data_IF_925446198388
#
_entry.id   IF_925446198388
#
_cell.length_a   1.000
_cell.length_b   1.000
_cell.length_c   1.000
_cell.angle_alpha   90.00
_cell.angle_beta   90.00
_cell.angle_gamma   90.00
#
_symmetry.space_group_name_H-M   'P 1'
#
loop_
_entity.id
_entity.type
_entity.pdbx_description
1 polymer ?
#
# COMPACT_ATOMS: atom_id res chain seq x y z
N UNK A 1 5.74 22.32 -11.53
CA UNK A 1 4.90 20.75 -11.08
C UNK A 1 4.37 20.64 -10.05
N UNK A 2 2.62 19.62 -10.40
CA UNK A 2 1.68 19.29 -9.93
C UNK A 2 2.32 19.02 -8.08
N UNK A 3 1.68 19.15 -7.34
CA UNK A 3 1.61 18.36 -6.29
C UNK A 3 1.82 16.43 -6.18
N UNK A 4 2.93 16.08 -5.21
CA UNK A 4 2.83 14.47 -5.50
C UNK A 4 1.38 14.25 -4.87
N UNK A 5 0.50 14.59 -4.20
CA UNK A 5 -0.40 14.36 -3.23
C UNK A 5 -1.38 14.70 -4.51
N UNK A 6 -1.64 15.58 -4.86
CA UNK A 6 -2.75 16.18 -5.80
C UNK A 6 -2.25 15.07 -7.47
N UNK A 7 -1.42 14.13 -7.62
CA UNK A 7 -1.02 13.07 -8.20
C UNK A 7 -1.37 12.12 -8.10
N UNK A 8 -1.49 11.90 -6.96
CA UNK A 8 -2.05 10.66 -6.25
C UNK A 8 -3.44 10.76 -6.01
N UNK A 9 -4.67 11.69 -6.01
CA UNK A 9 -5.83 12.03 -5.87
C UNK A 9 -6.14 11.92 -7.30
N UNK A 10 -5.34 12.58 -8.37
CA UNK A 10 -5.86 12.61 -9.88
C UNK A 10 -5.27 11.16 -10.34
N UNK A 11 -4.84 9.97 -10.13
CA UNK A 11 -4.69 9.14 -9.98
C UNK A 11 -5.50 7.94 -9.61
N UNK A 12 -6.07 8.38 -8.71
CA UNK A 12 -7.28 7.62 -7.85
C UNK A 12 -8.79 8.07 -8.69
N UNK A 13 -9.02 9.38 -9.03
CA UNK A 13 -9.67 9.65 -9.79
C UNK A 13 -10.11 8.80 -10.87
N UNK A 14 -10.99 7.80 -10.99
CA UNK A 14 -11.05 6.60 -12.33
C UNK A 14 -12.32 7.41 -13.05
N UNK A 15 -12.17 7.43 -14.31
CA UNK A 15 -13.08 7.77 -15.45
C UNK A 15 -14.16 6.92 -15.07
N UNK A 16 -15.58 7.12 -15.20
CA UNK A 16 -16.72 6.15 -15.30
C UNK A 16 -16.42 6.40 -16.89
N UNK A 17 -17.02 4.80 -17.23
CA UNK A 17 -17.15 4.33 -18.67
C UNK A 17 -18.78 4.18 -18.62
N UNK A 18 -19.49 3.21 -17.74
CA UNK A 18 -20.48 2.87 -17.47
C UNK A 18 -21.14 2.36 -16.14
N UNK A 19 -22.21 2.25 -15.81
CA UNK A 19 -22.83 1.62 -14.33
C UNK A 19 -21.50 1.15 -13.44
N UNK A 20 -21.05 -0.08 -13.91
CA UNK A 20 -20.12 -0.74 -13.34
C UNK A 20 -18.72 -0.90 -13.99
N UNK A 21 -18.30 -0.27 -14.89
CA UNK A 21 -16.88 -0.11 -16.06
C UNK A 21 -16.44 1.59 -15.59
N UNK A 22 -14.97 1.09 -14.85
CA UNK A 22 -14.38 2.47 -15.05
C UNK A 22 -12.87 2.19 -15.75
N UNK A 23 -12.42 3.56 -15.64
CA UNK A 23 -11.23 3.15 -16.44
C UNK A 23 -9.74 4.22 -15.36
N UNK A 24 -8.69 3.90 -15.57
CA UNK A 24 -7.50 4.02 -14.32
C UNK A 24 -6.77 4.00 -15.68
N UNK A 25 -5.86 5.98 -15.13
CA UNK A 25 -4.66 6.01 -15.61
C UNK A 25 -3.58 5.01 -15.51
N UNK A 26 -2.70 4.64 -16.17
CA UNK A 26 -1.32 4.37 -15.91
C UNK A 26 0.07 4.71 -16.33
N UNK A 27 0.52 6.13 -15.31
CA UNK A 27 1.45 6.64 -15.61
C UNK A 27 2.86 5.74 -16.65
N UNK A 28 3.37 6.53 -17.74
CA UNK A 28 4.43 5.93 -18.38
C UNK A 28 6.06 5.52 -17.52
N UNK A 29 6.23 6.59 -16.36
CA UNK A 29 7.14 6.97 -15.98
C UNK A 29 7.57 5.10 -14.88
N UNK A 30 6.50 4.27 -14.57
CA UNK A 30 6.95 3.26 -13.89
C UNK A 30 7.67 2.14 -14.88
N UNK A 31 9.30 1.70 -14.24
CA UNK A 31 9.83 1.20 -14.65
C UNK A 31 9.74 0.06 -15.31
N UNK A 32 9.07 -1.06 -15.38
CA UNK A 32 9.13 -2.25 -16.17
C UNK A 32 7.62 -3.13 -15.47
N UNK A 33 6.79 -2.51 -14.54
CA UNK A 33 5.25 -2.76 -14.61
C UNK A 33 4.53 -1.46 -13.70
N UNK A 34 3.52 -1.70 -13.61
CA UNK A 34 2.45 -0.97 -12.91
C UNK A 34 2.60 -1.55 -11.27
N UNK A 35 2.74 -0.39 -10.62
CA UNK A 35 2.71 -0.49 -8.90
C UNK A 35 1.35 -1.44 -8.53
N UNK A 36 1.54 -2.59 -7.72
CA UNK A 36 0.60 -3.29 -7.05
C UNK A 36 -0.52 -2.25 -6.33
N UNK A 37 -0.11 -1.32 -5.70
CA UNK A 37 -0.81 -0.76 -4.41
C UNK A 37 -1.62 0.48 -5.54
N UNK A 38 -1.08 1.25 -6.59
CA UNK A 38 -2.04 1.78 -7.73
C UNK A 38 -3.19 0.72 -8.30
N UNK A 39 -3.11 -0.16 -8.52
CA UNK A 39 -3.89 -1.30 -8.96
C UNK A 39 -5.15 -1.58 -8.03
N UNK A 40 -4.27 -1.97 -6.86
CA UNK A 40 -5.51 -2.28 -5.23
C UNK A 40 -6.18 -0.87 -5.13
N UNK A 41 -5.47 0.30 -5.08
CA UNK A 41 -6.34 1.35 -4.65
C UNK A 41 -6.93 2.13 -5.88
N UNK A 42 -6.87 1.78 -7.24
CA UNK A 42 -7.75 2.15 -8.17
C UNK A 42 -9.13 0.91 -8.31
N UNK A 43 -8.67 -0.03 -7.96
CA UNK A 43 -10.03 -1.40 -7.84
C UNK A 43 -10.81 -0.86 -7.01
N UNK A 44 -10.53 -0.49 -5.27
CA UNK A 44 -10.98 0.06 -3.81
C UNK A 44 -12.00 1.04 -4.89
N UNK A 45 -11.49 2.55 -5.17
CA UNK A 45 -12.13 3.37 -5.92
C UNK A 45 -13.51 2.74 -6.64
N UNK A 46 -13.23 2.03 -7.84
CA UNK A 46 -14.24 1.11 -8.64
C UNK A 46 -15.33 0.84 -7.68
N UNK A 47 -14.88 -0.34 -6.82
CA UNK A 47 -15.69 -0.62 -5.81
C UNK A 47 -16.45 -0.27 -5.10
N UNK A 48 -15.90 1.11 -4.31
CA UNK A 48 -16.52 1.71 -3.39
C UNK A 48 -17.51 3.26 -4.25
N UNK A 49 -17.41 3.42 -5.46
CA UNK A 49 -18.00 4.23 -6.31
C UNK A 49 -19.58 3.51 -6.76
N UNK A 50 -19.83 2.33 -6.86
CA UNK A 50 -20.79 1.38 -6.67
C UNK A 50 -21.68 0.80 -5.74
N UNK A 51 -21.33 1.41 -4.26
CA UNK A 51 -22.01 1.17 -3.41
C UNK A 51 -22.57 2.55 -2.38
N UNK A 52 -23.46 2.87 -1.53
CA UNK A 52 -24.37 3.45 -1.35
C UNK A 52 -23.37 3.76 -0.33
N UNK A 53 -23.02 5.74 -0.08
CA UNK A 53 -21.79 6.38 0.93
C UNK A 53 -22.10 6.28 2.16
N UNK A 54 -23.24 5.59 2.50
CA UNK A 54 -23.09 5.37 4.10
C UNK A 54 -22.37 4.16 4.79
N UNK A 55 -21.50 3.11 3.48
CA UNK A 55 -20.84 2.10 3.82
C UNK A 55 -19.80 2.37 3.45
N UNK A 56 -18.53 2.46 5.03
CA UNK A 56 -17.39 2.22 4.46
C UNK A 56 -16.74 1.13 4.37
N UNK A 57 -16.15 0.66 3.52
CA UNK A 57 -15.36 -0.81 3.36
C UNK A 57 -14.51 -1.06 4.54
N UNK A 58 -14.54 -2.50 4.75
CA UNK A 58 -14.25 -2.77 6.43
C UNK A 58 -13.01 -3.65 5.83
N UNK A 59 -13.01 -4.93 4.56
CA UNK A 59 -11.98 -5.46 4.10
C UNK A 59 -12.02 -5.47 2.74
N UNK A 60 -10.83 -5.99 2.54
CA UNK A 60 -10.77 -6.60 1.08
C UNK A 60 -9.66 -7.64 0.27
N UNK A 61 -9.66 -8.48 -0.29
CA UNK A 61 -8.88 -9.68 -0.56
C UNK A 61 -8.33 -9.67 -2.01
N UNK A 62 -6.98 -9.39 -2.59
CA UNK A 62 -7.11 -9.55 -3.76
C UNK A 62 -5.57 -10.25 -4.70
N UNK A 63 -5.63 -10.85 -5.53
CA UNK A 63 -4.31 -11.66 -6.07
C UNK A 63 -4.00 -10.48 -7.33
N UNK A 64 -2.86 -10.86 -7.36
CA UNK A 64 -1.95 -10.03 -8.43
C UNK A 64 -1.71 -11.43 -9.75
N UNK A 65 -2.68 -11.12 -10.70
CA UNK A 65 -2.32 -12.62 -11.76
C UNK A 65 -1.48 -11.97 -12.64
N UNK A 66 -0.94 -10.90 -13.00
CA UNK A 66 0.12 -10.43 -14.46
C UNK A 66 0.39 -9.13 -14.14
N UNK A 67 1.61 -9.10 -14.50
CA UNK A 67 2.13 -7.82 -14.44
C UNK A 67 1.34 -6.83 -15.50
N UNK A 68 0.89 -5.57 -15.08
CA UNK A 68 0.28 -4.37 -15.91
C UNK A 68 1.65 -3.84 -16.36
N UNK A 69 1.25 -3.15 -17.83
CA UNK A 69 2.17 -2.62 -18.58
C UNK A 69 1.62 -0.67 -18.11
N UNK A 70 2.82 -0.47 -18.04
CA UNK A 70 2.58 1.20 -17.93
C UNK A 70 2.77 1.74 -19.25
N UNK A 71 2.20 3.15 -19.29
CA UNK A 71 1.00 4.06 -20.06
C UNK A 71 -0.02 3.22 -20.99
N UNK A 72 -0.23 1.89 -20.38
CA UNK A 72 -1.61 1.55 -21.04
C UNK A 72 -2.64 1.20 -19.63
N UNK A 73 -4.21 2.44 -20.18
CA UNK A 73 -5.01 2.47 -18.94
C UNK A 73 -5.35 0.72 -19.07
N UNK A 74 -6.26 0.91 -17.36
CA UNK A 74 -6.87 -0.25 -16.90
C UNK A 74 -8.18 -0.15 -17.01
N UNK A 75 -8.84 -1.14 -17.17
CA UNK A 75 -10.62 -1.08 -17.44
C UNK A 75 -10.53 -1.97 -15.67
N UNK A 76 -11.35 -1.07 -15.23
CA UNK A 76 -12.17 -2.02 -13.59
C UNK A 76 -13.60 -2.64 -14.04
N UNK A 77 -13.85 -3.82 -13.92
CA UNK A 77 -15.15 -4.30 -13.92
C UNK A 77 -15.58 -4.53 -12.60
N UNK A 78 -16.72 -3.98 -12.28
CA UNK A 78 -17.28 -4.02 -11.06
C UNK A 78 -18.61 -5.32 -10.99
N UNK A 79 -18.56 -6.23 -10.39
CA UNK A 79 -19.59 -6.95 -10.04
C UNK A 79 -20.13 -6.65 -8.49
N UNK A 80 -21.32 -6.24 -8.85
CA UNK A 80 -22.33 -6.41 -7.40
C UNK A 80 -22.94 -7.36 -6.70
N UNK A 81 -22.04 -8.43 -5.96
CA UNK A 81 -22.26 -9.81 -5.92
C UNK A 81 -23.30 -9.58 -4.88
N UNK A 82 -23.58 -8.58 -3.36
CA UNK A 82 -24.54 -8.41 -2.91
C UNK A 82 -24.63 -7.54 -2.50
N UNK A 83 -25.98 -6.86 -2.07
CA UNK A 83 -26.28 -5.44 -1.48
C UNK A 83 -27.46 -5.81 -0.62
N UNK A 84 -27.04 -6.00 0.36
CA UNK A 84 -27.83 -6.61 1.96
C UNK A 84 -28.28 -5.40 2.72
N UNK A 85 -28.56 -5.65 3.99
CA UNK A 85 -29.38 -4.59 4.98
C UNK A 85 -28.26 -3.64 5.33
N UNK A 86 -27.12 -4.46 6.09
CA UNK A 86 -25.54 -4.09 6.56
C UNK A 86 -24.66 -4.57 5.98
N UNK A 87 -24.27 -5.18 5.33
CA UNK A 87 -23.40 -5.23 4.32
C UNK A 87 -23.49 -5.30 2.57
N UNK A 88 -22.70 -4.85 2.09
CA UNK A 88 -22.63 -4.88 0.64
C UNK A 88 -21.09 -5.60 0.46
N UNK A 89 -21.23 -6.08 -0.75
CA UNK A 89 -19.94 -6.88 -1.27
C UNK A 89 -19.93 -6.76 -2.68
N UNK A 90 -18.19 -6.22 -3.39
CA UNK A 90 -18.16 -5.68 -4.51
C UNK A 90 -16.81 -6.30 -5.02
N UNK A 91 -17.11 -6.79 -6.67
CA UNK A 91 -15.89 -7.95 -6.77
C UNK A 91 -15.51 -7.18 -8.01
N UNK A 92 -14.13 -6.82 -8.35
CA UNK A 92 -13.43 -5.92 -9.04
C UNK A 92 -12.61 -6.55 -9.89
N UNK A 93 -12.63 -7.05 -11.02
CA UNK A 93 -11.49 -7.64 -12.45
C UNK A 93 -11.05 -6.21 -13.12
N UNK A 94 -9.91 -6.42 -12.88
CA UNK A 94 -8.83 -5.09 -13.38
C UNK A 94 -8.46 -5.83 -14.81
N UNK A 95 -8.47 -5.25 -15.73
CA UNK A 95 -8.13 -5.88 -16.99
C UNK A 95 -7.55 -4.82 -18.09
N UNK A 96 -6.28 -5.10 -18.54
CA UNK A 96 -5.27 -4.58 -19.67
C UNK A 96 -5.16 -5.58 -20.93
N UNK A 97 -5.52 -4.71 -22.08
CA UNK A 97 -5.41 -5.46 -23.73
C UNK A 97 -6.15 -7.18 -23.40
N UNK A 98 -7.02 -7.16 -23.08
CA UNK A 98 -8.56 -7.91 -22.99
C UNK A 98 -7.77 -9.59 -21.83
N UNK A 99 -6.69 -9.30 -20.65
CA UNK A 99 -6.09 -10.06 -20.18
C UNK A 99 -6.71 -9.43 -19.05
N UNK A 100 -7.06 -9.68 -17.91
CA UNK A 100 -7.14 -9.95 -16.56
C UNK A 100 -5.89 -9.59 -15.64
N UNK A 101 -5.36 -8.78 -15.21
CA UNK A 101 -4.03 -8.11 -14.65
C UNK A 101 -4.14 -8.66 -12.91
N UNK A 102 -5.11 -8.83 -12.51
CA UNK A 102 -6.01 -8.12 -11.00
C UNK A 102 -7.24 -8.55 -10.53
N UNK A 103 -7.25 -9.42 -9.80
CA UNK A 103 -8.64 -9.46 -9.22
C UNK A 103 -9.08 -8.70 -7.59
N UNK A 104 -9.96 -8.63 -6.98
CA UNK A 104 -10.63 -7.97 -5.74
C UNK A 104 -11.56 -8.10 -5.61
N UNK A 105 -11.61 -8.41 -4.16
CA UNK A 105 -13.21 -8.74 -3.56
C UNK A 105 -13.00 -7.62 -2.53
N UNK A 106 -14.21 -6.58 -2.47
CA UNK A 106 -14.35 -6.17 -1.11
C UNK A 106 -15.95 -5.63 -0.37
N UNK A 107 -15.24 -5.70 0.98
CA UNK A 107 -16.93 -5.73 1.56
C UNK A 107 -17.17 -4.48 2.65
N UNK A 108 -18.08 -3.97 2.34
CA UNK A 108 -18.55 -2.94 3.08
C UNK A 108 -19.49 -2.37 4.40
N UNK A 109 -19.39 -2.18 5.18
CA UNK A 109 -19.94 -2.52 6.25
C UNK A 109 -20.85 -0.94 6.89
N UNK A 110 -22.26 -1.04 6.94
CA UNK A 110 -22.83 0.01 7.65
C UNK A 110 -22.08 -0.23 9.05
N UNK A 111 -22.04 1.49 9.48
CA UNK A 111 -21.05 1.42 11.08
C UNK A 111 -22.23 1.20 11.95
N UNK A 112 -21.88 0.14 13.00
CA UNK A 112 -22.41 -0.01 14.44
C UNK A 112 -21.87 0.42 15.70
N UNK A 113 -22.17 0.44 16.93
CA UNK A 113 -22.29 0.48 17.92
C UNK A 113 -21.41 -1.01 18.15
N UNK A 114 -20.24 -1.17 18.71
CA UNK A 114 -19.94 -2.41 19.32
C UNK A 114 -20.31 -2.43 20.61
N UNK A 115 -20.35 -3.75 21.25
CA UNK A 115 -20.63 -4.40 22.53
C UNK A 115 -19.37 -4.26 23.61
N UNK A 116 -18.77 -5.15 22.93
CA UNK A 116 -16.76 -4.31 23.10
C UNK A 116 -15.82 -4.26 22.25
N UNK A 117 -14.83 -3.72 23.26
CA UNK A 117 -13.73 -3.17 22.10
C UNK A 117 -12.18 -3.62 22.44
N UNK A 118 -11.13 -4.13 21.73
CA UNK A 118 -9.80 -4.73 22.35
C UNK A 118 -8.79 -4.49 20.85
N UNK A 119 -7.90 -4.12 21.12
CA UNK A 119 -6.79 -4.57 20.02
C UNK A 119 -5.09 -4.88 20.91
N UNK A 120 -4.04 -5.21 20.19
CA UNK A 120 -2.78 -5.15 20.53
C UNK A 120 -2.53 -3.95 20.03
N UNK A 121 -1.08 -3.44 21.14
CA UNK A 121 -0.43 -2.47 21.10
C UNK A 121 0.58 -2.70 19.68
N UNK A 122 1.34 -1.22 19.63
CA UNK A 122 2.60 -1.28 18.93
C UNK A 122 3.72 -2.09 18.97
N UNK A 123 4.45 -3.01 18.33
CA UNK A 123 5.10 -4.11 19.14
C UNK A 123 6.12 -3.52 19.89
N UNK A 124 6.46 -2.19 19.55
CA UNK A 124 7.28 -1.68 20.34
C UNK A 124 7.35 -0.07 20.47
N UNK A 125 7.41 0.99 21.50
CA UNK A 125 7.72 2.58 21.39
C UNK A 125 8.84 2.93 20.46
N UNK A 126 8.15 3.87 19.55
CA UNK A 126 9.20 4.53 18.03
C UNK A 126 8.98 5.61 18.00
N UNK A 127 10.08 6.39 17.40
CA UNK A 127 10.05 7.76 18.11
C UNK A 127 9.56 8.58 17.26
N UNK A 128 9.11 10.34 17.36
CA UNK A 128 8.37 10.58 16.27
C UNK A 128 8.69 10.99 15.29
N UNK A 129 7.89 10.79 14.34
CA UNK A 129 8.13 10.79 12.90
C UNK A 129 9.19 12.22 12.36
N UNK A 130 8.74 13.32 13.02
CA UNK A 130 9.64 14.35 13.25
C UNK A 130 10.98 14.29 13.36
N UNK A 131 11.41 13.39 14.19
CA UNK A 131 12.62 13.43 14.85
C UNK A 131 13.51 12.47 13.65
N UNK A 132 12.83 11.71 13.00
CA UNK A 132 13.33 10.66 11.66
C UNK A 132 13.68 11.42 11.15
N UNK A 133 15.40 10.99 9.80
CA UNK A 133 15.56 11.45 8.66
C UNK A 133 14.60 10.86 7.44
N UNK A 134 14.48 11.52 6.61
CA UNK A 134 14.16 11.21 5.10
C UNK A 134 14.80 9.80 4.52
N UNK A 135 14.02 9.29 3.39
CA UNK A 135 14.87 8.25 2.92
C UNK A 135 16.24 9.20 2.01
N UNK A 136 15.39 10.00 1.61
CA UNK A 136 16.63 11.25 0.75
C UNK A 136 18.03 11.86 1.34
N UNK A 137 17.81 11.64 3.14
CA UNK A 137 18.30 12.32 4.08
C UNK A 137 19.67 11.24 4.25
N UNK A 138 18.75 10.05 3.94
CA UNK A 138 19.72 9.10 4.96
C UNK A 138 20.68 8.15 3.31
N UNK A 139 20.29 8.25 2.71
CA UNK A 139 20.83 8.25 1.23
C UNK A 139 22.50 9.17 1.05
N UNK A 140 21.91 10.72 1.29
CA UNK A 140 22.68 11.34 1.12
C UNK A 140 24.05 11.32 2.27
N UNK A 141 23.48 10.78 3.18
CA UNK A 141 24.49 10.61 4.55
C UNK A 141 25.58 9.52 4.08
N UNK A 142 24.65 8.72 3.29
CA UNK A 142 25.66 6.99 3.42
C UNK A 142 26.57 7.30 2.06
N UNK A 143 25.55 8.02 0.75
CA UNK A 143 26.60 8.26 -0.17
C UNK A 143 27.23 9.22 -0.64
N UNK A 144 27.26 10.39 0.41
CA UNK A 144 27.65 11.46 -0.03
C UNK A 144 27.03 12.62 -0.63
N UNK A 145 25.99 12.18 -1.45
CA UNK A 145 25.32 12.74 -2.57
C UNK A 145 23.48 11.60 -2.79
N UNK A 146 22.83 12.26 -3.20
CA UNK A 146 21.53 11.73 -3.39
C UNK A 146 21.51 11.86 -5.24
N UNK A 147 21.91 10.41 -6.09
CA UNK A 147 21.78 10.29 -7.30
C UNK A 147 20.37 10.73 -8.42
N UNK A 148 20.54 11.49 -8.93
CA UNK A 148 19.73 12.34 -9.55
C UNK A 148 18.63 11.41 -9.98
N UNK A 149 18.47 10.12 -10.39
CA UNK A 149 17.45 9.27 -10.99
C UNK A 149 16.37 9.22 -9.25
N UNK A 150 17.47 8.94 -7.72
CA UNK A 150 16.47 8.91 -6.85
C UNK A 150 15.46 9.97 -6.09
N UNK A 151 16.81 10.88 -6.65
CA UNK A 151 15.86 12.35 -6.47
C UNK A 151 14.72 12.82 -7.34
N UNK A 152 14.70 12.37 -8.63
CA UNK A 152 13.11 11.75 -8.86
C UNK A 152 12.62 11.72 -8.63
N UNK A 153 12.64 9.95 -8.18
CA UNK A 153 11.52 9.25 -7.59
C UNK A 153 11.14 10.00 -6.43
N UNK A 154 12.16 10.37 -6.00
CA UNK A 154 11.61 11.00 -4.17
C UNK A 154 10.77 12.57 -4.32
N UNK A 155 11.07 13.47 -5.21
CA UNK A 155 10.36 14.42 -5.65
C UNK A 155 9.16 14.01 -6.42
N UNK A 156 8.38 12.94 -6.82
CA UNK A 156 7.03 12.11 -7.21
C UNK A 156 6.64 11.42 -5.90
N UNK A 157 7.57 11.10 -5.02
CA UNK A 157 6.89 10.20 -3.55
C UNK A 157 5.50 11.06 -3.40
N UNK A 158 4.50 10.23 -3.66
CA UNK A 158 3.09 10.40 -3.15
C UNK A 158 2.90 10.80 -1.27
N UNK A 159 4.35 9.77 -0.31
CA UNK A 159 3.73 9.21 0.57
C UNK A 159 5.28 9.80 1.46
N UNK A 160 5.70 10.80 2.43
CA UNK A 160 6.50 10.56 3.20
C UNK A 160 6.66 9.71 4.24
N UNK A 161 7.75 8.84 3.71
CA UNK A 161 8.10 7.52 4.29
C UNK A 161 9.42 7.52 5.08
N UNK A 162 9.46 7.37 6.73
CA UNK A 162 10.69 7.59 7.63
C UNK A 162 10.73 5.98 8.17
N UNK A 163 11.36 5.02 8.13
CA UNK A 163 12.35 4.41 8.26
C UNK A 163 11.92 4.62 9.70
N UNK A 164 11.79 3.73 11.12
CA UNK A 164 12.11 4.27 12.49
C UNK A 164 14.00 3.00 12.61
N UNK A 165 14.10 2.35 12.22
CA UNK A 165 15.04 1.77 12.18
C UNK A 165 16.25 2.09 10.77
N UNK A 166 17.49 2.38 10.99
CA UNK A 166 18.35 3.09 9.75
C UNK A 166 18.18 1.99 8.54
N UNK A 167 18.30 2.63 7.75
CA UNK A 167 18.52 1.48 6.36
C UNK A 167 19.73 0.99 6.38
N UNK A 168 19.36 -0.13 5.75
CA UNK A 168 20.18 -1.49 5.58
C UNK A 168 20.94 -1.00 4.13
N UNK A 169 22.78 -0.92 4.23
CA UNK A 169 23.51 -0.77 2.68
C UNK A 169 24.40 -1.77 2.82
N UNK A 170 24.43 -2.65 3.45
CA UNK A 170 25.21 -3.87 3.09
C UNK A 170 25.22 -5.12 3.96
N UNK A 171 25.47 -6.31 3.35
CA UNK A 171 25.34 -7.95 3.87
C UNK A 171 25.82 -7.66 5.67
N UNK A 172 26.50 -6.70 6.12
CA UNK A 172 26.93 -7.11 7.74
C UNK A 172 25.58 -6.79 8.70
N UNK A 173 24.80 -5.57 7.53
CA UNK A 173 23.61 -5.06 8.42
C UNK A 173 22.31 -5.66 8.63
N UNK A 174 22.65 -7.28 7.69
CA UNK A 174 21.58 -7.72 7.91
C UNK A 174 21.84 -8.83 8.66
N UNK A 175 23.04 -9.38 8.81
CA UNK A 175 23.50 -10.68 9.91
C UNK A 175 22.70 -10.40 11.15
N UNK A 176 22.09 -11.48 11.32
CA UNK A 176 21.09 -11.85 12.59
C UNK A 176 19.88 -10.40 12.52
N UNK A 177 19.38 -9.58 11.45
CA UNK A 177 18.40 -8.86 11.43
C UNK A 177 17.04 -9.46 11.58
N UNK A 178 16.04 -8.93 12.67
CA UNK A 178 14.76 -9.70 12.88
C UNK A 178 14.07 -9.19 11.21
N UNK A 179 12.93 -10.74 10.96
CA UNK A 179 12.15 -9.83 10.01
C UNK A 179 11.20 -9.12 10.36
N UNK A 180 11.52 -7.75 10.28
CA UNK A 180 10.53 -6.38 10.95
C UNK A 180 11.08 -5.65 10.36
N UNK A 181 10.14 -4.22 10.14
CA UNK A 181 10.26 -3.06 9.61
C UNK A 181 9.30 -2.50 10.90
N UNK A 182 9.41 -1.21 10.34
CA UNK A 182 8.61 -0.21 11.68
C UNK A 182 8.81 0.90 10.43
N UNK A 183 7.53 1.89 9.78
CA UNK A 183 7.84 2.93 8.76
C UNK A 183 6.73 3.74 9.32
N UNK A 184 6.82 5.39 9.64
CA UNK A 184 5.90 6.22 9.53
C UNK A 184 6.15 6.71 7.95
N UNK A 185 4.68 6.77 7.94
CA UNK A 185 4.21 7.37 6.39
C UNK A 185 3.06 8.22 6.79
N UNK A 186 2.68 8.90 5.87
CA UNK A 186 1.90 10.64 5.53
C UNK A 186 1.43 10.66 4.14
N UNK A 187 0.49 11.00 2.99
CA UNK A 187 0.56 11.74 2.18
C UNK A 187 1.32 13.09 2.53
N UNK A 188 2.24 13.68 1.22
CA UNK A 188 3.13 14.84 1.46
C UNK A 188 2.13 15.95 1.32
N UNK A 189 0.41 16.11 1.23
CA UNK A 189 -0.06 17.19 0.53
C UNK A 189 -1.68 16.66 1.10
N UNK A 190 -2.47 17.31 1.24
CA UNK A 190 -3.77 17.12 1.29
C UNK A 190 -4.52 16.40 0.63
N UNK A 191 -5.51 15.17 1.33
CA UNK A 191 -6.16 14.68 -0.10
C UNK A 191 -7.43 14.97 0.09
N UNK A 192 -7.97 15.85 0.78
CA UNK A 192 -9.21 16.37 0.84
C UNK A 192 -10.35 15.55 1.86
N UNK A 193 -11.46 15.69 2.01
CA UNK A 193 -12.17 15.43 3.12
C UNK A 193 -13.44 13.94 2.64
N UNK A 194 -12.93 13.33 1.57
CA UNK A 194 -13.15 12.35 1.22
C UNK A 194 -13.18 10.77 2.25
N UNK A 195 -13.64 10.16 2.72
CA UNK A 195 -13.23 9.36 3.42
C UNK A 195 -12.92 7.72 2.31
N UNK A 196 -13.38 7.74 1.35
CA UNK A 196 -13.03 6.85 0.28
C UNK A 196 -11.39 7.03 -0.12
N UNK A 197 -11.16 8.08 -0.76
CA UNK A 197 -9.98 8.68 -1.22
C UNK A 197 -9.00 8.22 -0.25
N UNK A 198 -8.68 8.51 1.46
CA UNK A 198 -8.06 8.04 2.27
C UNK A 198 -7.68 6.78 2.78
N UNK A 199 -8.75 6.22 2.25
CA UNK A 199 -8.94 4.49 2.15
C UNK A 199 -8.16 4.00 0.72
N UNK A 200 -8.44 4.34 -0.18
CA UNK A 200 -7.66 4.36 -1.16
C UNK A 200 -6.19 4.81 -1.79
N UNK A 201 -5.94 5.58 -0.67
CA UNK A 201 -4.44 6.28 -0.63
C UNK A 201 -3.66 5.65 0.35
N UNK A 202 -4.22 4.66 1.52
CA UNK A 202 -3.61 3.93 2.10
C UNK A 202 -3.63 2.17 2.07
N UNK A 203 -4.49 2.01 1.03
CA UNK A 203 -4.10 1.04 0.41
C UNK A 203 -3.37 1.06 -0.86
N UNK A 204 -2.97 2.00 -1.23
CA UNK A 204 -1.91 2.18 -2.08
C UNK A 204 -0.55 2.19 -1.35
N UNK A 205 -0.84 2.94 0.13
CA UNK A 205 0.60 3.46 0.83
C UNK A 205 1.36 2.07 1.05
N UNK A 206 -0.15 0.66 1.18
CA UNK A 206 0.38 -0.40 1.97
C UNK A 206 0.87 -1.50 1.49
N UNK A 207 0.98 -1.49 -0.23
CA UNK A 207 2.02 -2.17 -0.87
C UNK A 207 3.48 -1.76 -0.94
N UNK A 208 3.80 -0.25 -0.38
CA UNK A 208 5.17 -0.03 -0.64
C UNK A 208 6.59 -0.49 -0.04
N UNK A 209 5.99 -1.06 1.20
CA UNK A 209 7.34 -1.80 2.00
C UNK A 209 6.93 -2.91 2.96
N UNK A 210 5.53 -3.09 2.95
CA UNK A 210 5.11 -4.48 3.44
C UNK A 210 5.91 -5.55 3.20
N UNK A 211 6.78 -5.84 2.13
CA UNK A 211 7.86 -7.19 1.75
C UNK A 211 9.00 -6.82 2.27
N UNK A 212 9.62 -5.56 2.41
CA UNK A 212 10.43 -5.44 3.00
C UNK A 212 10.95 -6.29 4.07
N UNK A 213 9.95 -6.12 5.53
CA UNK A 213 10.01 -7.06 6.33
C UNK A 213 10.66 -8.90 6.13
N UNK A 214 10.00 -9.53 4.94
CA UNK A 214 10.84 -10.32 4.07
C UNK A 214 11.98 -10.28 4.12
N UNK A 215 12.50 -8.95 2.89
CA UNK A 215 13.58 -9.22 2.36
C UNK A 215 14.97 -9.01 3.52
N UNK A 216 14.71 -8.09 5.14
CA UNK A 216 15.70 -7.89 5.55
C UNK A 216 16.43 -8.57 6.45
N UNK A 217 15.94 -10.25 6.43
CA UNK A 217 16.47 -11.05 7.25
C UNK A 217 18.09 -11.71 6.31
N UNK A 218 17.54 -11.07 4.62
CA UNK A 218 18.39 -11.85 3.97
C UNK A 218 19.12 -11.29 2.75
N UNK A 219 19.05 -9.78 2.61
CA UNK A 219 19.49 -9.26 1.82
C UNK A 219 19.10 -7.62 2.71
N UNK A 220 19.94 -6.17 1.95
CA UNK A 220 20.05 -4.87 2.69
C UNK A 220 18.95 -3.89 1.38
N UNK A 221 18.08 -3.43 2.50
CA UNK A 221 17.31 -2.65 1.66
C UNK A 221 17.85 -2.25 0.21
N UNK A 222 18.72 -1.33 0.57
CA UNK A 222 19.58 -0.69 -1.12
C UNK A 222 20.49 -1.07 -1.28
N UNK A 223 21.33 -0.99 -2.31
CA UNK A 223 21.95 -1.84 -3.07
C UNK A 223 21.79 -2.96 -4.29
N UNK A 224 22.92 -3.57 -5.02
CA UNK A 224 22.24 -4.91 -5.81
C UNK A 224 21.31 -5.31 -5.31
N UNK A 225 20.51 -5.80 -5.96
CA UNK A 225 19.35 -7.34 -5.96
C UNK A 225 19.61 -8.06 -5.91
N UNK A 226 19.62 -9.42 -4.77
CA UNK A 226 20.10 -10.75 -4.95
C UNK A 226 18.39 -11.61 -5.28
N UNK A 227 17.59 -11.00 -5.42
CA UNK A 227 15.93 -11.48 -5.65
C UNK A 227 15.05 -10.70 -6.35
N UNK A 228 14.46 -11.13 -7.16
CA UNK A 228 13.48 -11.14 -8.08
C UNK A 228 12.19 -11.04 -7.51
N UNK A 229 11.69 -9.89 -6.75
CA UNK A 229 10.13 -10.05 -5.99
C UNK A 229 9.10 -9.62 -7.02
N UNK A 230 7.59 -10.09 -6.40
CA UNK A 230 6.60 -9.78 -6.41
C UNK A 230 5.49 -10.22 -6.14
N UNK A 231 4.35 -9.18 -5.74
CA UNK A 231 3.21 -9.63 -4.72
C UNK A 231 2.46 -10.42 -5.50
N UNK A 232 1.66 -11.51 -4.85
CA UNK A 232 0.83 -12.84 -4.90
C UNK A 232 -0.43 -12.72 -4.43
N UNK A 233 -0.72 -11.73 -3.86
CA UNK A 233 -1.95 -11.47 -2.92
C UNK A 233 -1.73 -10.27 -2.44
N UNK A 234 -3.17 -9.62 -1.65
CA UNK A 234 -3.02 -8.60 -1.04
C UNK A 234 -4.46 -8.41 0.39
N UNK A 235 -4.58 -8.11 1.52
CA UNK A 235 -5.62 -8.61 2.26
C UNK A 235 -5.49 -7.46 3.41
N UNK A 236 -6.63 -7.03 2.96
CA UNK A 236 -6.90 -5.51 4.68
C UNK A 236 -7.91 -5.63 5.13
N UNK A 237 -7.86 -5.31 6.30
CA UNK A 237 -9.28 -4.86 7.36
C UNK A 237 -9.21 -3.17 7.93
N UNK A 238 -9.89 -3.06 7.80
CA UNK A 238 -10.09 -1.78 8.15
C UNK A 238 -10.69 -1.29 9.39
N UNK A 239 -10.44 -0.80 10.52
CA UNK A 239 -11.08 -0.95 12.13
C UNK A 239 -11.34 0.40 12.85
N UNK A 240 -10.95 1.44 12.16
CA UNK A 240 -11.60 2.96 12.25
C UNK A 240 -10.84 3.60 11.11
N UNK A 241 -11.58 4.68 11.41
CA UNK A 241 -11.80 6.11 10.46
C UNK A 241 -10.45 6.52 10.72
N UNK A 242 -9.75 6.95 9.52
CA UNK A 242 -8.15 7.71 9.88
C UNK A 242 -8.24 8.75 8.05
N UNK A 243 -6.90 9.37 8.47
CA UNK A 243 -6.45 10.46 7.15
C UNK A 243 -5.23 9.64 6.79
N UNK A 244 -5.21 9.80 5.82
CA UNK A 244 -4.31 8.93 5.22
C UNK A 244 -2.87 10.19 4.98
N UNK A 245 -3.38 11.74 5.56
CA UNK A 245 -2.12 12.89 4.88
C UNK A 245 -1.92 13.20 6.70
N UNK A 246 -2.48 12.35 7.83
CA UNK A 246 -1.73 12.60 8.51
C UNK A 246 -1.01 11.56 9.15
N UNK A 247 0.09 11.30 10.27
CA UNK A 247 1.10 10.40 10.27
C UNK A 247 0.49 9.35 11.25
N UNK A 248 0.70 7.86 10.32
CA UNK A 248 0.76 6.85 10.63
C UNK A 248 1.74 5.97 10.43
N UNK A 249 1.74 5.39 11.61
CA UNK A 249 2.80 3.89 12.03
C UNK A 249 2.61 2.90 11.22
N UNK A 250 3.17 1.82 10.20
CA UNK A 250 3.05 0.59 9.86
C UNK A 250 4.49 -0.18 10.01
N UNK A 251 3.63 -0.84 11.31
CA UNK A 251 4.53 -2.09 12.10
C UNK A 251 4.40 -3.08 11.40
N UNK A 252 5.54 -3.72 10.89
CA UNK A 252 5.89 -5.21 9.73
C UNK A 252 6.71 -6.05 10.09
N UNK A 253 6.10 -7.18 10.11
CA UNK A 253 6.97 -8.37 10.20
C UNK A 253 6.67 -9.55 9.17
N UNK A 254 7.41 -10.63 8.79
CA UNK A 254 7.54 -11.41 8.08
C UNK A 254 7.51 -12.98 9.20
N UNK A 255 6.29 -13.68 9.13
CA UNK A 255 6.24 -14.69 10.35
C UNK A 255 7.22 -15.56 9.46
N UNK A 256 6.89 -16.00 8.72
CA UNK A 256 8.03 -17.00 7.59
C UNK A 256 8.31 -16.58 5.74
N UNK A 257 9.23 -16.88 5.57
CA UNK A 257 9.74 -17.09 4.37
C UNK A 257 9.80 -18.87 4.09
N UNK A 258 9.52 -18.99 3.15
CA UNK A 258 10.27 -20.80 2.47
C UNK A 258 9.40 -21.10 1.15
N UNK A 259 9.89 -22.11 0.15
CA UNK A 259 9.31 -22.36 -0.86
C UNK A 259 9.41 -21.16 -1.96
N UNK A 260 10.18 -20.29 -2.17
CA UNK A 260 10.34 -19.07 -2.91
C UNK A 260 8.96 -17.77 -2.82
N UNK A 261 8.52 -18.30 -1.38
CA UNK A 261 7.64 -16.99 -0.84
C UNK A 261 8.01 -16.60 0.28
N UNK A 262 7.79 -15.67 0.57
CA UNK A 262 7.33 -15.12 2.07
C UNK A 262 5.88 -14.26 2.58
N UNK A 263 5.64 -14.64 3.44
CA UNK A 263 4.42 -14.39 4.28
C UNK A 263 4.57 -12.18 4.86
N UNK A 264 4.17 -11.73 4.78
CA UNK A 264 4.02 -10.66 5.49
C UNK A 264 3.14 -10.16 6.33
N UNK A 265 3.29 -9.70 7.38
CA UNK A 265 2.00 -9.00 7.92
C UNK A 265 2.01 -7.58 8.56
N UNK A 266 1.49 -6.73 8.73
CA UNK A 266 1.38 -5.24 9.37
C UNK A 266 0.39 -4.60 9.92
N UNK A 267 0.20 -4.34 10.51
CA UNK A 267 -0.81 -3.33 11.16
C UNK A 267 -0.48 -1.78 11.34
N UNK A 268 -1.24 -0.99 11.29
CA UNK A 268 -1.19 0.25 11.35
C UNK A 268 -2.05 1.13 12.22
N UNK A 269 -1.46 2.27 12.47
CA UNK A 269 -1.49 2.67 14.01
C UNK A 269 -1.15 4.52 13.90
N UNK A 270 -2.25 5.07 14.27
CA UNK A 270 -2.04 6.43 14.51
C UNK A 270 -1.02 6.44 15.21
N UNK A 271 -0.91 8.50 16.08
CA UNK A 271 0.18 8.63 16.43
C UNK A 271 -0.13 8.01 18.19
N UNK A 272 -1.93 8.35 18.17
CA UNK A 272 -1.76 7.56 19.98
C UNK A 272 -1.92 6.18 19.74
N UNK A 273 -1.41 5.54 19.12
CA UNK A 273 -1.08 4.06 19.14
C UNK A 273 -2.31 3.21 19.00
N UNK A 274 -3.43 3.81 18.63
CA UNK A 274 -5.06 3.24 17.44
C UNK A 274 -4.79 2.13 16.81
N UNK A 275 -5.23 1.19 16.57
CA UNK A 275 -4.77 0.03 15.42
C UNK A 275 -6.13 0.87 14.73
N UNK A 276 -5.53 1.23 13.39
CA UNK A 276 -6.40 1.63 12.13
C UNK A 276 -6.85 0.80 11.53
N UNK A 277 -5.46 0.04 10.36
CA UNK A 277 -5.67 -1.44 9.95
C UNK A 277 -4.72 -2.34 10.00
N UNK A 278 -5.26 -3.58 9.59
CA UNK A 278 -4.55 -5.05 9.69
C UNK A 278 -4.08 -5.20 8.24
N UNK A 279 -2.98 -5.74 7.62
CA UNK A 279 -2.24 -6.01 6.15
C UNK A 279 -1.93 -7.46 6.58
N UNK A 280 -1.91 -7.92 5.26
CA UNK A 280 -1.44 -9.25 5.35
C UNK A 280 -1.28 -9.39 3.73
N UNK A 281 0.55 -10.31 3.31
CA UNK A 281 0.43 -10.08 2.25
C UNK A 281 1.71 -10.97 1.55
N UNK A 282 1.00 -12.15 0.81
CA UNK A 282 2.12 -13.02 0.66
C UNK A 282 2.89 -12.63 -0.91
N UNK A 283 4.18 -12.84 -0.66
CA UNK A 283 5.06 -12.19 -2.06
C UNK A 283 5.81 -13.55 -2.52
N UNK A 284 6.80 -13.51 -3.74
CA UNK A 284 7.32 -14.28 -4.71
C UNK A 284 8.55 -14.16 -4.28
N UNK A 285 9.82 -14.61 -4.21
CA UNK A 285 11.14 -14.04 -3.82
C UNK A 285 11.99 -15.12 -4.82
N UNK A 286 11.97 -14.83 -6.00
CA UNK A 286 13.15 -15.79 -6.57
C UNK A 286 14.52 -14.91 -7.14
N UNK A 287 15.79 -15.88 -6.47
CA UNK A 287 16.97 -15.77 -6.67
C UNK A 287 17.42 -15.29 -8.24
N UNK A 288 17.69 -14.36 -8.60
CA UNK A 288 18.46 -13.82 -9.98
C UNK A 288 19.37 -13.98 -10.67
#
# INVERSE_FOLDING_TARGET
MTNPAESLVALLDLEQIEVNIFRGRSPEESLQRVFGGQVAGQALVAAGRTTDGDRPVHSLHAYFLRPGRPGVPIVYQVERDRDGRSFTTRRVTAVQQGRTIFTLTASFHKPEQGSFEHQLPPARKVPDPESLPTVADEVREHLGALPEQLERMARRQPFDIRYVDRLRWSAGDVEGAEPRSAVWMRAVGPLGDDPLVHTCALTYASDMTLLDAVRIPVEPLWGPRGFDMASLDHAMWFHRPFRADEWFLYDQESPIATGGRGLARGRIYDREGRMLVSVVQEGLFRTL
#
